data_IF_220214582553
#
_entry.id   IF_220214582553
#
_cell.length_a   1.000
_cell.length_b   1.000
_cell.length_c   1.000
_cell.angle_alpha   90.00
_cell.angle_beta   90.00
_cell.angle_gamma   90.00
#
_symmetry.space_group_name_H-M   'P 1'
#
loop_
_entity.id
_entity.type
_entity.pdbx_description
1 polymer ?
#
# COMPACT_ATOMS: atom_id res chain seq x y z
N UNK A 1 13.32 -17.59 1.39
CA UNK A 1 12.67 -17.72 -0.06
C UNK A 1 12.60 -17.46 -0.90
N UNK A 2 12.80 -18.49 -2.02
CA UNK A 2 12.90 -17.80 -3.47
C UNK A 2 11.85 -17.58 -4.22
N UNK A 3 12.12 -16.22 -5.12
CA UNK A 3 11.34 -15.54 -5.37
C UNK A 3 11.05 -16.25 -7.16
N UNK A 4 9.54 -17.01 -7.29
CA UNK A 4 9.36 -17.55 -8.87
C UNK A 4 9.41 -16.44 -9.66
N UNK A 5 9.86 -16.79 -11.13
CA UNK A 5 9.72 -15.86 -12.25
C UNK A 5 7.89 -15.40 -12.47
N UNK A 6 7.26 -16.19 -12.17
CA UNK A 6 5.36 -16.30 -11.78
C UNK A 6 5.40 -15.00 -11.36
N UNK A 7 5.59 -14.75 -10.05
CA UNK A 7 5.25 -13.80 -8.78
C UNK A 7 5.88 -12.59 -9.14
N UNK A 8 7.07 -12.66 -9.61
CA UNK A 8 7.93 -11.81 -9.79
C UNK A 8 7.21 -10.69 -10.76
N UNK A 9 6.75 -10.93 -12.24
CA UNK A 9 5.94 -10.60 -13.04
C UNK A 9 4.43 -10.38 -12.86
N UNK A 10 4.40 -10.70 -12.26
CA UNK A 10 2.46 -10.68 -11.36
C UNK A 10 2.66 -9.25 -10.28
N UNK A 11 3.89 -9.72 -9.71
CA UNK A 11 4.35 -8.59 -9.16
C UNK A 11 4.49 -6.73 -10.03
N UNK A 12 4.70 -7.11 -10.30
CA UNK A 12 5.06 -5.81 -11.77
C UNK A 12 4.11 -5.16 -12.03
N UNK A 13 3.52 -6.42 -12.87
CA UNK A 13 1.88 -6.23 -13.79
C UNK A 13 1.10 -5.55 -12.86
N UNK A 14 0.67 -6.28 -11.17
CA UNK A 14 -0.16 -5.09 -10.69
C UNK A 14 0.37 -4.30 -9.68
N UNK A 15 1.40 -3.52 -9.78
CA UNK A 15 1.51 -2.45 -8.91
C UNK A 15 1.35 -1.11 -9.49
N UNK A 16 0.74 -0.93 -10.55
CA UNK A 16 -0.27 0.40 -10.99
C UNK A 16 -1.42 -0.11 -10.11
N UNK A 17 -2.31 -0.38 -10.27
CA UNK A 17 -3.37 -1.17 -9.97
C UNK A 17 -3.60 -0.74 -8.62
N UNK A 18 -2.63 -1.38 -7.59
CA UNK A 18 -2.27 -1.19 -6.35
C UNK A 18 -2.37 -0.18 -5.79
N UNK A 19 -1.68 0.79 -6.41
CA UNK A 19 -1.53 2.15 -5.91
C UNK A 19 -2.57 2.88 -6.10
N UNK A 20 -2.98 2.84 -7.36
CA UNK A 20 -4.37 3.56 -7.79
C UNK A 20 -5.31 3.45 -6.92
N UNK A 21 -5.59 2.35 -6.02
CA UNK A 21 -6.59 1.91 -5.47
C UNK A 21 -6.48 2.60 -4.26
N UNK A 22 -5.05 1.96 -3.26
CA UNK A 22 -5.06 2.47 -2.07
C UNK A 22 -4.82 4.08 -2.52
N UNK A 23 -4.57 4.56 -2.84
CA UNK A 23 -4.62 6.22 -3.37
C UNK A 23 -6.35 6.90 -3.45
N UNK A 24 -7.00 5.95 -4.05
CA UNK A 24 -8.54 6.39 -3.88
C UNK A 24 -9.06 6.43 -2.42
N UNK A 25 -8.79 5.32 -1.86
CA UNK A 25 -8.86 4.86 -0.25
C UNK A 25 -8.46 6.06 0.46
N UNK A 26 -7.31 6.58 0.46
CA UNK A 26 -6.65 7.43 0.88
C UNK A 26 -7.17 8.66 1.09
N UNK A 27 -7.94 9.11 -0.50
CA UNK A 27 -8.02 10.48 -0.87
C UNK A 27 -9.11 10.62 -0.33
N UNK A 28 -10.20 9.83 -0.10
CA UNK A 28 -11.27 9.66 0.82
C UNK A 28 -11.67 10.16 2.07
N UNK A 29 -10.39 9.95 2.76
CA UNK A 29 -9.83 10.10 4.28
C UNK A 29 -9.78 11.57 3.99
N UNK A 30 -9.05 12.09 3.45
CA UNK A 30 -8.26 13.43 3.24
C UNK A 30 -9.41 14.24 2.71
N UNK A 31 -10.78 14.11 2.39
CA UNK A 31 -11.57 15.04 1.87
C UNK A 31 -12.36 14.83 3.15
N UNK A 32 -12.32 13.60 4.21
CA UNK A 32 -13.19 13.62 5.18
C UNK A 32 -12.81 14.42 6.18
N UNK A 33 -11.58 14.44 6.60
CA UNK A 33 -11.36 15.49 7.30
C UNK A 33 -11.18 17.44 6.60
N UNK A 34 -10.97 17.22 4.76
CA UNK A 34 -11.64 18.79 4.99
C UNK A 34 -12.88 19.17 4.80
N UNK A 35 -14.07 18.29 4.87
CA UNK A 35 -14.91 18.78 4.44
C UNK A 35 -15.83 18.28 6.51
N UNK A 36 -14.86 18.29 7.61
CA UNK A 36 -14.89 18.14 9.23
C UNK A 36 -15.64 19.54 9.44
N UNK A 37 -16.77 19.61 9.79
CA UNK A 37 -17.49 20.65 10.25
C UNK A 37 -17.10 21.02 11.61
N UNK A 38 -16.62 19.70 12.19
CA UNK A 38 -16.02 20.23 13.71
C UNK A 38 -14.55 20.96 13.96
N UNK A 39 -14.53 20.75 12.71
CA UNK A 39 -12.83 21.11 12.83
C UNK A 39 -12.57 22.39 12.26
N UNK A 40 -11.69 23.32 12.71
CA UNK A 40 -11.76 24.90 12.33
C UNK A 40 -11.00 24.52 10.79
N UNK A 41 -11.08 25.56 10.76
CA UNK A 41 -10.06 26.01 8.60
C UNK A 41 -8.74 25.12 9.61
N UNK A 42 -7.93 25.65 10.39
CA UNK A 42 -6.77 26.08 10.58
C UNK A 42 -6.65 24.40 10.75
N UNK A 43 -7.37 23.47 11.73
CA UNK A 43 -7.13 22.37 11.89
C UNK A 43 -7.65 21.03 11.19
N UNK A 44 -8.45 21.57 9.88
CA UNK A 44 -8.64 20.73 8.73
C UNK A 44 -6.98 20.78 7.82
N UNK A 45 -6.86 21.99 7.40
CA UNK A 45 -5.53 22.03 6.68
C UNK A 45 -4.43 21.39 7.31
N UNK A 46 -4.04 21.52 8.83
CA UNK A 46 -3.15 21.23 9.15
C UNK A 46 -3.10 19.32 9.59
N UNK A 47 -4.37 18.71 9.88
CA UNK A 47 -4.44 17.56 10.09
C UNK A 47 -4.72 16.77 8.84
N UNK A 48 -5.28 17.36 7.44
CA UNK A 48 -5.26 16.90 6.38
C UNK A 48 -3.79 16.84 5.81
N UNK A 49 -2.62 17.70 6.03
CA UNK A 49 -1.16 17.83 5.67
C UNK A 49 -0.75 16.58 6.14
N UNK A 50 -0.77 16.67 7.75
CA UNK A 50 -0.37 15.58 8.35
C UNK A 50 -0.38 14.45 7.95
N UNK A 51 -1.82 14.21 7.56
CA UNK A 51 -2.34 12.51 6.94
C UNK A 51 -1.72 12.50 5.64
N UNK A 52 -1.63 13.13 4.70
CA UNK A 52 -1.12 13.46 3.38
C UNK A 52 0.59 12.72 3.53
N UNK A 53 1.22 13.61 4.71
CA UNK A 53 2.49 13.42 4.95
C UNK A 53 2.86 11.60 5.33
N UNK A 54 1.87 10.99 5.98
CA UNK A 54 1.98 9.89 6.52
C UNK A 54 1.87 8.92 5.94
N UNK A 55 0.55 9.05 4.86
CA UNK A 55 0.73 8.41 3.83
C UNK A 55 1.67 8.69 2.61
N UNK A 56 2.22 9.64 2.24
CA UNK A 56 3.45 9.99 1.31
C UNK A 56 4.53 8.72 1.98
N UNK A 57 4.72 8.75 3.46
CA UNK A 57 5.83 7.65 3.52
C UNK A 57 5.67 6.16 3.61
N UNK A 58 4.20 6.38 3.60
CA UNK A 58 3.87 4.69 3.39
C UNK A 58 3.87 4.70 1.98
N UNK A 59 3.37 5.12 1.38
CA UNK A 59 4.00 5.05 -0.13
C UNK A 59 5.10 4.55 -0.70
N UNK A 60 6.06 5.36 -0.33
CA UNK A 60 7.94 5.58 -0.28
C UNK A 60 8.28 4.22 -0.26
N UNK A 61 7.58 3.82 1.31
CA UNK A 61 8.29 2.65 2.08
C UNK A 61 7.70 1.01 1.13
N UNK A 62 6.52 1.42 0.49
CA UNK A 62 6.00 -0.08 -0.05
C UNK A 62 5.95 0.05 -1.50
N UNK A 63 6.77 0.99 -2.59
CA UNK A 63 6.80 1.14 -3.86
C UNK A 63 8.36 1.90 -4.56
N UNK A 64 8.77 2.42 -3.75
CA UNK A 64 9.96 3.12 -4.01
C UNK A 64 11.30 1.73 -3.51
N UNK A 65 12.12 1.55 -4.56
CA UNK A 65 13.29 0.85 -4.92
C UNK A 65 13.01 -0.33 -4.73
N UNK A 66 12.28 -1.20 -5.31
CA UNK A 66 12.04 -2.60 -5.01
C UNK A 66 12.21 -3.43 -5.99
N UNK A 67 12.95 -4.27 -6.13
CA UNK A 67 13.20 -5.61 -6.95
C UNK A 67 13.39 -6.30 -6.58
N UNK A 68 13.39 -8.02 -7.40
CA UNK A 68 13.36 -9.19 -7.34
C UNK A 68 13.73 -9.50 -6.24
N UNK A 69 14.66 -9.38 -5.65
CA UNK A 69 15.53 -9.40 -3.77
C UNK A 69 14.47 -8.99 -2.97
N UNK A 70 14.11 -7.93 -3.08
CA UNK A 70 13.48 -6.67 -2.12
C UNK A 70 11.36 -6.95 -2.40
N UNK A 71 11.14 -8.12 -3.18
CA UNK A 71 9.83 -8.47 -3.29
C UNK A 71 9.08 -8.56 -2.35
N UNK A 72 9.64 -9.69 -1.65
CA UNK A 72 8.92 -10.31 -0.30
C UNK A 72 8.62 -9.40 0.68
N UNK A 73 9.81 -8.46 0.72
CA UNK A 73 9.42 -7.56 1.79
C UNK A 73 8.46 -5.96 1.41
N UNK A 74 8.47 -5.87 0.24
CA UNK A 74 7.58 -4.99 -0.09
C UNK A 74 6.03 -5.43 -0.38
N UNK A 75 5.64 -6.80 -0.48
CA UNK A 75 4.83 -7.14 -0.15
C UNK A 75 4.26 -7.48 1.25
N UNK A 76 5.27 -7.50 2.08
CA UNK A 76 4.91 -7.59 3.37
C UNK A 76 4.27 -6.24 3.95
N UNK A 77 4.98 -5.13 3.65
CA UNK A 77 4.49 -3.85 3.98
C UNK A 77 3.30 -3.44 3.33
N UNK A 78 3.19 -3.91 2.01
CA UNK A 78 1.87 -3.21 0.91
C UNK A 78 1.10 -4.36 1.89
N UNK A 79 1.00 -5.73 2.37
CA UNK A 79 0.10 -6.03 2.89
C UNK A 79 -0.53 -5.89 4.51
N UNK A 80 0.49 -5.40 5.37
CA UNK A 80 0.46 -4.34 6.84
C UNK A 80 -0.26 -3.62 6.60
N UNK A 81 0.09 -2.68 5.80
CA UNK A 81 -0.49 -1.04 5.27
C UNK A 81 -1.79 -1.36 4.27
N UNK A 82 -2.18 -2.36 3.98
CA UNK A 82 -3.81 -2.52 3.21
C UNK A 82 -3.34 -2.00 1.62
N UNK A 83 -2.48 -2.14 1.27
CA UNK A 83 -2.24 -1.38 0.18
C UNK A 83 -2.73 -3.16 -0.42
N UNK A 84 -1.79 -4.26 0.04
CA UNK A 84 -2.28 -5.48 -0.99
C UNK A 84 -3.21 -5.90 0.33
N UNK A 85 -4.27 -6.72 -0.30
CA UNK A 85 -5.27 -7.64 0.63
C UNK A 85 -5.28 -8.79 0.14
N UNK A 86 -5.61 -9.90 0.87
CA UNK A 86 -5.73 -11.19 0.94
C UNK A 86 -5.76 -11.86 -0.16
N UNK A 87 -7.14 -11.03 -1.08
CA UNK A 87 -7.25 -11.27 -2.24
C UNK A 87 -6.36 -10.99 -3.44
N UNK A 88 -5.74 -10.62 -3.22
CA UNK A 88 -4.92 -9.71 -4.01
C UNK A 88 -3.86 -10.91 -4.08
N UNK A 89 -3.27 -11.38 -3.11
CA UNK A 89 -2.39 -12.65 -2.55
C UNK A 89 -2.94 -13.99 -3.17
N UNK A 90 -3.65 -14.25 -3.76
CA UNK A 90 -4.44 -15.42 -4.87
C UNK A 90 -3.60 -15.04 -5.88
N UNK A 91 -3.43 -14.24 -7.02
CA UNK A 91 -2.54 -14.31 -7.62
C UNK A 91 -0.92 -15.04 -7.93
N UNK A 92 -0.52 -15.15 -6.48
CA UNK A 92 0.77 -15.09 -6.14
C UNK A 92 0.86 -16.92 -5.73
N UNK A 93 2.27 -17.52 -5.88
CA UNK A 93 2.53 -18.76 -5.77
C UNK A 93 1.95 -18.91 -3.90
N UNK A 94 1.43 -20.42 -3.97
CA UNK A 94 1.46 -20.93 -2.76
C UNK A 94 2.55 -20.58 -1.36
N UNK A 95 3.33 -20.91 -2.09
CA UNK A 95 4.92 -20.61 -1.03
C UNK A 95 4.81 -18.94 -0.64
N UNK A 96 4.55 -17.93 -1.57
CA UNK A 96 4.75 -16.51 -1.10
C UNK A 96 3.70 -16.09 -0.45
N UNK A 97 2.48 -16.91 -0.63
CA UNK A 97 1.24 -16.29 0.30
C UNK A 97 1.21 -16.98 1.51
N UNK A 98 1.56 -18.15 1.73
CA UNK A 98 1.78 -18.50 3.10
C UNK A 98 2.90 -17.51 4.11
N UNK A 99 3.98 -17.27 3.50
CA UNK A 99 5.15 -16.93 3.57
C UNK A 99 4.82 -15.38 4.41
N UNK A 100 3.82 -14.78 3.27
CA UNK A 100 3.42 -13.40 3.95
C UNK A 100 2.16 -13.61 5.06
N UNK A 101 1.50 -14.81 4.75
CA UNK A 101 0.57 -14.56 5.87
C UNK A 101 0.63 -15.10 7.20
N UNK A 102 1.94 -15.56 7.81
CA UNK A 102 2.28 -16.19 8.70
C UNK A 102 3.04 -14.89 9.68
N UNK A 103 3.47 -13.49 8.77
CA UNK A 103 4.24 -12.33 8.90
C UNK A 103 3.53 -11.33 9.51
#
# INVERSE_FOLDING_TARGET
>A
MKISKTDWKTFQESLPELRERYLAEQNKTLIAILNDDKRTPTEQFWDTYEAMNKQGKILRDCLDGYSKSKMGMHILLMHRYGMMKNEDLEAYSEELRNWVLQE
#
